data_IF_546652960032
#
_entry.id   IF_546652960032
#
_cell.length_a   1.000
_cell.length_b   1.000
_cell.length_c   1.000
_cell.angle_alpha   90.00
_cell.angle_beta   90.00
_cell.angle_gamma   90.00
#
_symmetry.space_group_name_H-M   'P 1'
#
loop_
_entity.id
_entity.type
_entity.pdbx_description
1 polymer ?
#
# COMPACT_ATOMS: atom_id res chain seq x y z
N UNK A 1 20.43 23.66 30.95
CA UNK A 1 20.21 22.31 30.18
C UNK A 1 19.86 22.75 28.31
N UNK A 2 20.54 22.46 27.64
CA UNK A 2 20.35 22.85 25.92
C UNK A 2 18.90 22.33 25.64
N UNK A 3 18.11 22.34 25.28
CA UNK A 3 17.07 21.91 24.70
C UNK A 3 17.25 22.01 23.13
N UNK A 4 18.10 21.32 23.10
CA UNK A 4 19.18 20.84 21.37
C UNK A 4 17.79 19.93 20.99
N UNK A 5 16.90 20.10 20.77
CA UNK A 5 16.09 19.50 19.65
C UNK A 5 15.38 20.50 18.66
N UNK A 6 16.34 19.31 17.43
CA UNK A 6 15.62 20.22 16.15
C UNK A 6 14.05 20.18 16.30
N UNK A 7 13.76 18.61 16.90
CA UNK A 7 12.48 18.69 16.69
C UNK A 7 11.85 19.34 17.59
N UNK A 8 10.98 20.40 17.25
CA UNK A 8 10.45 21.34 17.86
C UNK A 8 8.78 20.55 17.90
N UNK A 9 7.57 21.67 19.32
CA UNK A 9 6.44 21.12 18.99
C UNK A 9 5.36 21.69 17.88
N UNK A 10 6.39 22.55 17.21
CA UNK A 10 5.79 23.49 16.29
C UNK A 10 6.08 22.70 14.42
N UNK A 11 6.94 21.17 14.75
CA UNK A 11 7.38 20.94 13.38
C UNK A 11 5.28 20.50 12.83
N UNK A 12 5.60 20.41 11.58
CA UNK A 12 4.23 19.94 10.64
C UNK A 12 4.33 18.30 10.91
N UNK A 13 5.26 17.32 11.03
CA UNK A 13 4.99 15.82 11.50
C UNK A 13 4.46 15.95 13.16
N UNK A 14 4.71 16.57 13.78
CA UNK A 14 4.00 16.94 15.31
C UNK A 14 3.09 17.02 15.40
N UNK A 15 2.49 18.00 14.56
CA UNK A 15 0.97 18.39 14.46
C UNK A 15 -0.08 17.49 13.80
N UNK A 16 0.70 16.42 12.32
CA UNK A 16 0.09 15.40 11.86
C UNK A 16 0.11 14.81 13.00
N UNK A 17 1.25 14.18 13.81
CA UNK A 17 0.90 13.23 14.93
C UNK A 17 -0.45 13.58 15.77
N UNK A 18 -0.14 15.15 16.24
CA UNK A 18 -1.77 15.36 17.28
C UNK A 18 -2.99 15.12 16.57
N UNK A 19 -3.40 15.32 15.33
CA UNK A 19 -4.18 15.11 14.83
C UNK A 19 -4.94 13.59 14.42
N UNK A 20 -3.42 12.92 14.42
CA UNK A 20 -3.73 11.04 14.54
C UNK A 20 -3.95 11.01 16.00
N UNK A 21 -4.14 11.60 17.22
CA UNK A 21 -4.18 11.67 18.69
C UNK A 21 -3.50 10.33 18.68
N UNK A 22 -2.14 10.31 18.25
CA UNK A 22 -1.53 9.47 18.75
C UNK A 22 -0.84 10.05 19.59
N UNK A 23 -0.21 10.95 20.05
CA UNK A 23 0.77 12.19 21.33
C UNK A 23 0.00 11.99 22.42
N UNK A 24 -1.13 11.32 23.02
CA UNK A 24 -1.87 10.79 24.28
C UNK A 24 -1.60 10.30 24.52
N UNK A 25 -1.11 8.81 24.03
CA UNK A 25 -0.52 7.98 24.83
C UNK A 25 1.17 6.86 24.47
N UNK A 26 1.84 8.20 24.17
CA UNK A 26 2.91 8.00 24.05
C UNK A 26 3.86 9.01 25.13
N UNK A 27 4.95 9.07 25.55
CA UNK A 27 5.99 9.81 25.97
C UNK A 27 6.43 10.59 24.96
N UNK A 28 6.84 11.63 25.79
CA UNK A 28 7.53 12.59 25.15
C UNK A 28 9.04 12.31 24.17
N UNK A 29 9.77 11.45 24.59
CA UNK A 29 10.83 10.81 24.19
C UNK A 29 10.58 9.28 22.81
N UNK A 30 9.30 8.87 23.00
CA UNK A 30 8.16 7.97 21.76
C UNK A 30 7.86 8.70 20.69
N UNK A 31 7.64 10.43 21.14
CA UNK A 31 7.12 10.67 19.94
C UNK A 31 8.50 11.59 19.55
N UNK A 32 9.31 12.09 20.27
CA UNK A 32 10.73 12.75 19.32
C UNK A 32 11.37 11.54 18.22
N UNK A 33 11.51 10.19 18.75
CA UNK A 33 11.73 8.54 18.27
C UNK A 33 10.44 9.00 16.93
N UNK A 34 9.47 8.73 16.82
CA UNK A 34 8.48 9.16 15.88
C UNK A 34 8.90 10.05 14.78
N UNK A 35 8.96 11.29 15.55
CA UNK A 35 9.58 12.48 14.71
C UNK A 35 10.84 12.33 13.31
N UNK A 36 11.90 11.93 14.41
CA UNK A 36 13.15 11.42 13.70
C UNK A 36 12.90 10.47 12.87
N UNK A 37 12.25 9.34 12.93
CA UNK A 37 12.37 8.23 11.96
C UNK A 37 10.99 8.71 10.65
N UNK A 38 10.17 9.72 10.63
CA UNK A 38 9.57 9.90 9.74
C UNK A 38 10.32 11.50 9.10
N UNK A 39 10.85 12.05 9.72
CA UNK A 39 11.90 13.11 9.09
C UNK A 39 13.02 12.58 8.70
N UNK A 40 13.63 11.11 8.88
CA UNK A 40 14.93 10.84 8.03
C UNK A 40 13.73 9.96 6.84
N UNK A 41 12.84 8.96 6.79
CA UNK A 41 12.43 8.33 5.63
C UNK A 41 11.74 9.60 4.12
N UNK A 42 11.73 10.13 5.33
CA UNK A 42 11.69 11.52 3.63
C UNK A 42 12.65 12.20 3.55
N UNK A 43 13.95 12.03 4.20
CA UNK A 43 15.23 12.73 3.46
C UNK A 43 15.89 11.93 2.40
N UNK A 44 16.36 12.88 1.68
CA UNK A 44 16.88 12.31 0.27
C UNK A 44 18.03 11.46 0.72
N UNK A 45 18.22 10.00 -0.02
CA UNK A 45 19.22 9.46 0.50
C UNK A 45 18.84 8.27 1.53
N UNK A 46 17.65 8.07 2.08
CA UNK A 46 17.14 7.04 2.87
C UNK A 46 17.30 6.31 2.50
N UNK A 47 18.07 5.16 3.26
CA UNK A 47 17.83 3.58 2.29
C UNK A 47 17.00 2.75 3.47
N UNK A 48 16.94 2.74 4.27
CA UNK A 48 15.73 1.79 5.50
C UNK A 48 16.90 1.63 6.39
N UNK A 49 17.93 2.29 6.73
CA UNK A 49 18.98 1.51 7.85
C UNK A 49 18.84 2.23 9.44
N UNK A 50 18.87 1.87 9.80
CA UNK A 50 18.45 2.74 11.38
C UNK A 50 19.29 3.50 11.82
N UNK A 51 20.75 3.12 11.09
CA UNK A 51 21.78 4.04 11.05
C UNK A 51 21.54 5.65 10.12
N UNK A 52 20.99 5.36 8.95
CA UNK A 52 20.39 6.50 8.43
C UNK A 52 19.68 7.58 9.44
N UNK A 53 19.23 6.78 10.43
CA UNK A 53 18.26 8.04 10.89
C UNK A 53 19.39 9.06 12.29
N UNK A 54 20.36 8.18 12.17
CA UNK A 54 21.19 8.56 13.26
C UNK A 54 22.21 9.46 12.37
N UNK A 55 22.74 9.28 10.74
CA UNK A 55 22.89 10.34 10.61
C UNK A 55 22.36 11.24 10.01
N UNK A 56 21.18 11.48 9.79
CA UNK A 56 20.34 12.16 9.34
C UNK A 56 20.00 13.31 10.58
N UNK A 57 19.49 13.06 11.50
CA UNK A 57 19.18 13.71 12.72
C UNK A 57 20.14 13.39 14.15
N UNK A 58 20.94 13.68 13.95
CA UNK A 58 22.43 13.28 15.13
C UNK A 58 22.07 12.99 16.60
N UNK A 59 21.26 13.80 16.92
CA UNK A 59 20.33 13.70 18.13
C UNK A 59 20.78 12.62 19.37
N UNK A 60 20.28 11.59 18.99
CA UNK A 60 20.28 10.27 18.99
C UNK A 60 21.18 9.32 18.68
N UNK A 61 22.05 8.42 19.53
CA UNK A 61 22.58 7.39 19.22
C UNK A 61 21.58 6.18 18.79
N UNK A 62 22.54 5.60 17.49
CA UNK A 62 21.94 4.29 16.62
C UNK A 62 21.16 3.28 17.85
N UNK A 63 21.85 2.88 18.62
CA UNK A 63 20.97 2.32 19.46
C UNK A 63 20.09 2.56 20.06
N UNK A 64 19.82 3.39 20.62
CA UNK A 64 18.99 3.98 21.53
C UNK A 64 17.14 4.06 20.15
N UNK A 65 17.61 4.22 18.81
CA UNK A 65 16.33 4.27 17.67
C UNK A 65 16.98 2.80 17.42
N UNK A 66 17.36 2.04 17.41
CA UNK A 66 17.04 0.77 17.44
C UNK A 66 16.35 -0.03 18.41
N UNK A 67 16.28 0.43 20.04
CA UNK A 67 15.82 0.28 21.12
C UNK A 67 13.84 0.81 20.79
N UNK A 68 14.04 1.58 20.15
CA UNK A 68 12.72 2.08 20.09
C UNK A 68 12.11 1.04 19.46
N UNK A 69 12.35 0.67 18.10
CA UNK A 69 11.80 -0.71 17.54
C UNK A 69 11.76 -2.14 17.83
N UNK A 70 12.73 -2.56 18.87
CA UNK A 70 12.77 -3.60 19.27
C UNK A 70 12.29 -3.85 20.91
N UNK A 71 12.83 -3.00 21.51
CA UNK A 71 12.16 -2.82 23.14
C UNK A 71 11.22 -2.31 23.84
N UNK A 72 11.33 -0.52 23.66
CA UNK A 72 10.22 0.75 23.47
C UNK A 72 9.09 -0.08 23.64
N UNK A 73 8.33 0.23 24.80
CA UNK A 73 6.71 -0.06 25.77
C UNK A 73 5.91 0.87 24.74
N UNK A 74 5.97 1.11 23.91
CA UNK A 74 5.27 1.90 22.92
C UNK A 74 4.01 0.55 22.58
N UNK A 75 2.65 1.17 22.53
CA UNK A 75 1.71 0.22 21.93
C UNK A 75 1.39 0.64 20.46
N UNK A 76 2.17 -0.02 19.88
CA UNK A 76 2.13 -0.41 17.98
C UNK A 76 0.49 -0.37 17.65
N UNK A 77 -0.74 -1.33 18.25
CA UNK A 77 -1.87 -1.48 18.19
C UNK A 77 -2.78 -0.32 17.96
N UNK A 78 -2.15 0.39 18.98
CA UNK A 78 -2.79 1.77 19.23
C UNK A 78 -2.52 2.61 18.10
N UNK A 79 -1.47 2.73 18.01
CA UNK A 79 -1.09 3.75 16.50
C UNK A 79 -1.61 3.08 15.27
N UNK A 80 -1.07 2.01 15.22
CA UNK A 80 -1.89 1.53 13.63
C UNK A 80 -3.31 1.65 13.55
N UNK A 81 -4.23 1.65 14.81
CA UNK A 81 -5.76 1.90 14.65
C UNK A 81 -5.85 3.36 14.56
N UNK A 82 -5.66 4.10 15.20
CA UNK A 82 -5.31 5.79 14.77
C UNK A 82 -5.00 5.96 13.22
N UNK A 83 -3.82 5.05 13.10
CA UNK A 83 -3.60 5.56 11.33
C UNK A 83 -5.04 5.06 10.57
N UNK A 84 -5.34 3.65 11.21
CA UNK A 84 -6.31 2.97 10.24
C UNK A 84 -7.73 4.26 9.89
N UNK A 85 -7.90 4.55 11.87
CA UNK A 85 -9.37 5.97 11.45
C UNK A 85 -8.99 7.03 10.79
N UNK A 86 -8.03 7.32 10.76
CA UNK A 86 -7.92 8.58 9.75
C UNK A 86 -7.49 8.59 8.33
N UNK A 87 -6.77 6.96 7.66
CA UNK A 87 -7.31 6.37 6.42
C UNK A 87 -8.57 6.29 6.42
N UNK A 88 -9.50 5.75 7.36
CA UNK A 88 -11.33 5.42 6.79
C UNK A 88 -11.32 6.65 6.88
N UNK A 89 -11.97 7.47 7.67
CA UNK A 89 -12.10 8.82 7.83
C UNK A 89 -11.81 10.06 6.51
N UNK A 90 -10.86 9.87 6.33
CA UNK A 90 -10.35 10.68 4.70
C UNK A 90 -11.48 10.04 3.80
N UNK A 91 -10.87 8.91 3.50
CA UNK A 91 -11.41 8.21 2.18
C UNK A 91 -13.36 8.07 2.32
N UNK A 92 -13.93 7.79 3.68
CA UNK A 92 -15.09 8.12 3.35
C UNK A 92 -15.73 9.44 3.44
N UNK A 93 -14.89 10.74 3.83
CA UNK A 93 -15.28 11.69 3.73
C UNK A 93 -15.43 11.93 2.42
N UNK A 94 -14.69 11.90 1.68
CA UNK A 94 -14.19 12.02 0.16
C UNK A 94 -15.02 11.88 -0.43
N UNK A 95 -15.94 9.94 -0.14
CA UNK A 95 -16.38 9.65 -0.87
C UNK A 95 -18.16 10.21 -0.35
N UNK A 96 -18.38 10.53 0.51
CA UNK A 96 -19.48 11.41 1.16
C UNK A 96 -19.94 12.99 -0.07
N UNK A 97 -18.66 13.61 -0.01
CA UNK A 97 -18.77 15.01 -0.82
C UNK A 97 -18.54 14.69 -2.29
N UNK A 98 -17.84 13.53 -2.87
CA UNK A 98 -18.00 13.73 -4.39
C UNK A 98 -19.40 12.63 -4.81
N UNK A 99 -19.78 12.11 -4.14
CA UNK A 99 -20.25 10.80 -4.70
C UNK A 99 -19.61 9.40 -4.99
N UNK A 100 -18.49 9.63 -5.36
CA UNK A 100 -17.51 8.45 -6.16
C UNK A 100 -16.97 7.13 -5.07
N UNK A 101 -17.35 6.23 -6.03
CA UNK A 101 -17.07 4.97 -5.28
C UNK A 101 -15.99 4.59 -4.23
N UNK A 102 -15.77 3.94 -3.55
CA UNK A 102 -15.07 3.58 -2.59
C UNK A 102 -13.99 1.94 -3.38
N UNK A 103 -12.64 2.44 -3.07
CA UNK A 103 -12.18 0.97 -3.60
C UNK A 103 -11.15 0.71 -3.01
N UNK A 104 -11.13 -0.74 -2.20
CA UNK A 104 -10.65 -1.64 -1.50
C UNK A 104 -9.68 -2.34 -2.45
N UNK A 105 -8.21 -1.98 -2.84
CA UNK A 105 -7.20 -2.51 -3.47
C UNK A 105 -6.09 -3.70 -2.31
N UNK A 106 -6.50 -4.53 -3.01
CA UNK A 106 -5.69 -5.67 -2.13
C UNK A 106 -4.48 -6.19 -3.44
N UNK A 107 -3.38 -6.45 -3.05
CA UNK A 107 -2.27 -7.00 -3.35
C UNK A 107 -0.74 -7.35 -2.84
N UNK A 108 -0.34 -8.07 -3.27
CA UNK A 108 1.08 -8.41 -2.17
C UNK A 108 2.29 -8.12 -3.32
N UNK A 109 3.66 -7.67 -2.47
CA UNK A 109 4.65 -7.87 -2.97
C UNK A 109 5.51 -8.52 -2.28
N UNK A 110 7.19 -8.72 -2.19
CA UNK A 110 8.13 -9.14 -2.01
C UNK A 110 8.99 -7.88 -1.58
N UNK A 111 9.75 -8.12 -0.36
CA UNK A 111 10.64 -7.40 0.23
C UNK A 111 12.00 -8.48 0.13
N UNK A 112 13.15 -8.83 -0.80
CA UNK A 112 13.38 -9.32 -0.73
C UNK A 112 15.04 -9.30 0.76
N UNK A 113 15.24 -10.40 0.83
CA UNK A 113 16.66 -10.41 2.30
C UNK A 113 17.18 -11.50 1.21
N UNK A 114 18.68 -11.06 1.86
CA UNK A 114 19.73 -11.95 1.59
C UNK A 114 19.65 -13.08 2.50
N UNK A 115 19.58 -14.93 1.87
CA UNK A 115 19.61 -15.84 2.72
C UNK A 115 20.88 -15.68 3.92
N UNK A 116 20.19 -16.13 5.25
CA UNK A 116 21.54 -16.10 6.33
C UNK A 116 22.06 -17.41 5.61
N UNK A 117 23.43 -17.28 6.48
CA UNK A 117 24.26 -18.23 6.50
C UNK A 117 23.84 -19.68 7.50
N UNK A 118 24.35 -20.53 7.44
CA UNK A 118 24.10 -21.87 8.55
C UNK A 118 24.90 -21.17 9.55
N UNK A 119 25.67 -20.25 9.84
CA UNK A 119 26.23 -19.81 11.19
C UNK A 119 25.77 -18.21 11.66
N UNK A 120 24.60 -18.14 11.23
CA UNK A 120 23.57 -16.90 11.48
C UNK A 120 23.08 -17.18 12.87
N UNK A 121 23.57 -16.58 13.97
CA UNK A 121 23.12 -17.00 15.18
C UNK A 121 21.87 -16.03 15.48
N UNK A 122 21.30 -15.15 14.83
CA UNK A 122 19.94 -14.26 14.80
C UNK A 122 19.41 -13.92 13.51
N UNK A 123 19.31 -14.87 12.58
CA UNK A 123 18.43 -14.77 11.21
C UNK A 123 17.50 -13.16 11.39
N UNK A 124 16.70 -12.94 10.52
CA UNK A 124 15.76 -12.22 10.05
C UNK A 124 14.21 -12.72 10.30
N UNK A 125 13.30 -13.13 11.60
CA UNK A 125 12.33 -13.13 11.85
C UNK A 125 11.69 -13.40 10.47
N UNK A 126 10.66 -14.80 10.51
CA UNK A 126 9.15 -14.52 9.34
C UNK A 126 9.56 -14.28 7.77
N UNK A 127 10.75 -14.19 7.66
CA UNK A 127 11.05 -14.29 6.14
C UNK A 127 11.43 -15.68 5.60
N UNK A 128 10.56 -16.02 4.29
CA UNK A 128 10.61 -17.35 4.07
C UNK A 128 10.85 -17.40 2.56
N UNK A 129 10.66 -18.51 1.38
CA UNK A 129 10.84 -18.81 0.33
C UNK A 129 9.69 -18.22 -0.66
N UNK A 130 9.68 -17.28 -1.30
CA UNK A 130 7.98 -16.83 -2.01
C UNK A 130 8.93 -17.02 -3.66
N UNK A 131 7.66 -17.70 -4.37
CA UNK A 131 7.99 -16.87 -6.28
C UNK A 131 8.08 -15.70 -6.22
N UNK A 132 8.86 -15.17 -7.26
CA UNK A 132 8.66 -13.93 -7.71
C UNK A 132 8.11 -13.83 -8.82
N UNK A 133 7.12 -13.46 -9.60
CA UNK A 133 6.29 -13.27 -10.68
C UNK A 133 7.34 -12.57 -11.62
N UNK A 134 7.67 -11.57 -11.01
CA UNK A 134 8.55 -10.60 -12.22
C UNK A 134 9.89 -10.97 -12.35
N UNK A 135 10.67 -12.00 -11.49
CA UNK A 135 11.64 -12.76 -11.55
C UNK A 135 11.88 -13.77 -12.22
N UNK A 136 10.58 -14.45 -12.00
CA UNK A 136 10.13 -15.83 -12.50
C UNK A 136 11.46 -16.94 -11.73
N UNK A 137 11.32 -16.65 -10.85
CA UNK A 137 12.58 -17.51 -9.72
C UNK A 137 11.65 -17.35 -8.01
N UNK A 138 12.39 -18.37 -7.39
CA UNK A 138 12.36 -18.40 -5.92
C UNK A 138 13.30 -17.14 -4.99
N UNK A 139 12.93 -16.14 -4.36
CA UNK A 139 13.37 -15.14 -3.78
C UNK A 139 13.13 -15.70 -2.15
N UNK A 140 14.01 -15.36 -1.32
CA UNK A 140 14.32 -15.20 0.25
C UNK A 140 13.64 -13.68 0.64
N UNK A 141 12.81 -13.72 1.47
CA UNK A 141 12.50 -12.56 2.06
C UNK A 141 11.20 -12.60 2.54
N UNK A 142 10.56 -11.44 3.33
CA UNK A 142 9.45 -11.24 3.61
C UNK A 142 8.01 -10.56 2.37
N UNK A 143 7.02 -11.44 2.18
CA UNK A 143 6.16 -11.33 1.45
C UNK A 143 5.03 -10.51 2.09
N UNK A 144 4.66 -9.33 1.44
CA UNK A 144 4.05 -8.31 2.08
C UNK A 144 2.27 -8.05 1.54
N UNK A 145 1.57 -8.89 2.20
CA UNK A 145 -0.04 -8.56 1.71
C UNK A 145 -0.12 -6.94 2.23
N UNK A 146 -0.84 -6.09 1.43
CA UNK A 146 -0.91 -4.22 1.40
C UNK A 146 -2.69 -3.86 0.96
N UNK A 147 -3.38 -3.78 1.89
CA UNK A 147 -4.75 -3.28 1.40
C UNK A 147 -4.52 -1.15 1.48
N UNK A 148 -4.78 -0.92 0.19
CA UNK A 148 -5.08 0.77 0.15
C UNK A 148 -6.65 0.92 0.03
N UNK A 149 -6.48 2.25 0.48
CA UNK A 149 -8.38 2.37 0.66
C UNK A 149 -8.51 3.77 -0.65
N UNK A 150 -8.91 3.92 -1.45
CA UNK A 150 -9.06 5.09 -2.44
C UNK A 150 -10.23 5.39 -2.53
N UNK A 151 -10.72 6.82 -2.97
CA UNK A 151 -11.98 7.31 -3.45
C UNK A 151 -10.97 8.66 -4.76
N UNK A 152 -11.75 8.92 -5.36
CA UNK A 152 -11.27 9.90 -6.69
C UNK A 152 -9.49 9.32 -6.80
N UNK A 153 -9.39 11.17 -5.99
CA UNK A 153 -7.55 10.88 -6.53
C UNK A 153 -6.95 10.65 -5.76
N UNK A 154 -7.54 10.14 -3.97
CA UNK A 154 -6.93 10.06 -2.90
C UNK A 154 -6.65 8.63 -2.32
N UNK A 155 -5.76 8.33 -2.80
CA UNK A 155 -4.80 6.70 -2.34
C UNK A 155 -4.43 7.34 -1.37
N UNK A 156 -4.90 5.67 -0.06
CA UNK A 156 -3.97 5.62 1.00
C UNK A 156 -3.83 4.60 1.44
N UNK A 157 -2.55 3.71 2.08
CA UNK A 157 -2.46 2.73 2.79
C UNK A 157 -3.20 2.70 3.98
N UNK A 158 -4.18 1.60 4.33
CA UNK A 158 -4.75 1.06 5.04
C UNK A 158 -4.23 0.03 6.26
N UNK A 159 -3.55 -1.22 5.85
CA UNK A 159 -3.20 -1.82 6.12
C UNK A 159 -1.27 -2.48 5.35
N UNK A 160 -0.46 -3.02 6.11
CA UNK A 160 0.62 -4.05 5.57
C UNK A 160 0.95 -4.95 6.42
N UNK A 161 0.54 -6.05 6.08
CA UNK A 161 1.49 -7.53 7.16
C UNK A 161 1.92 -8.39 6.07
N UNK A 162 2.85 -9.12 7.04
CA UNK A 162 3.78 -10.19 7.11
C UNK A 162 2.67 -11.19 6.43
N UNK A 163 3.40 -12.17 5.46
CA UNK A 163 2.71 -12.90 4.97
C UNK A 163 3.41 -14.31 5.83
N UNK A 164 2.78 -14.81 6.31
CA UNK A 164 3.14 -16.35 7.04
C UNK A 164 2.58 -17.54 6.70
N UNK A 165 2.83 -18.63 6.15
CA UNK A 165 2.60 -19.30 5.54
C UNK A 165 2.03 -20.42 6.35
N UNK A 166 2.60 -20.97 7.69
CA UNK A 166 2.55 -21.54 8.89
C UNK A 166 0.98 -21.03 9.40
N UNK A 167 0.93 -19.77 9.74
CA UNK A 167 -0.33 -18.98 10.23
C UNK A 167 -1.21 -19.05 9.19
N UNK A 168 -1.39 -18.81 8.33
CA UNK A 168 -2.62 -17.58 7.79
C UNK A 168 -2.47 -17.51 6.25
N UNK A 169 -3.50 -18.25 5.18
CA UNK A 169 -3.37 -17.90 4.03
C UNK A 169 -3.62 -16.19 3.22
N UNK A 170 -2.79 -15.90 2.21
CA UNK A 170 -3.09 -14.84 1.96
C UNK A 170 -4.72 -14.32 1.49
N UNK A 171 -5.24 -15.25 0.85
CA UNK A 171 -7.20 -15.27 1.11
C UNK A 171 -7.17 -15.10 2.13
N UNK A 172 -7.53 -15.68 3.30
CA UNK A 172 -7.98 -15.23 4.82
C UNK A 172 -7.55 -13.98 5.02
N UNK A 173 -5.95 -13.60 5.16
CA UNK A 173 -5.53 -12.03 5.82
C UNK A 173 -6.30 -11.31 4.76
N UNK A 174 -6.58 -11.82 3.47
CA UNK A 174 -7.76 -10.25 2.55
C UNK A 174 -8.84 -10.18 3.04
N UNK A 175 -9.56 -11.69 3.59
CA UNK A 175 -10.76 -11.80 4.24
C UNK A 175 -10.93 -11.17 5.18
N UNK A 176 -9.97 -10.96 6.57
CA UNK A 176 -9.77 -10.42 7.29
C UNK A 176 -9.65 -9.12 7.21
N UNK A 177 -8.93 -8.21 6.65
CA UNK A 177 -8.94 -7.05 6.18
C UNK A 177 -9.85 -6.25 5.55
N UNK A 178 -10.58 -6.96 4.20
CA UNK A 178 -12.57 -6.21 4.20
C UNK A 178 -13.30 -6.60 5.49
N UNK A 179 -13.45 -7.47 6.35
CA UNK A 179 -14.59 -7.44 7.76
C UNK A 179 -13.82 -6.35 8.10
N UNK A 180 -12.96 -5.94 8.50
CA UNK A 180 -12.88 -5.01 9.11
C UNK A 180 -13.05 -3.17 8.69
N UNK A 181 -13.53 -3.44 7.56
CA UNK A 181 -13.81 -2.07 7.08
C UNK A 181 -15.31 -1.39 6.82
N UNK A 182 -15.33 -0.44 7.80
CA UNK A 182 -16.91 -0.23 7.81
C UNK A 182 -17.40 -0.55 5.95
N UNK A 183 -19.03 -0.18 6.15
CA UNK A 183 -19.69 -0.49 4.97
C UNK A 183 -19.25 1.22 3.86
N UNK A 184 -19.20 0.77 2.75
CA UNK A 184 -18.96 1.92 1.57
C UNK A 184 -20.30 2.92 2.23
N UNK A 185 -20.40 3.99 1.89
CA UNK A 185 -21.18 5.56 2.13
C UNK A 185 -21.89 5.85 0.68
N UNK A 186 -21.45 4.94 -0.65
CA UNK A 186 -22.24 5.15 -1.31
C UNK A 186 -21.29 3.72 -1.98
N UNK A 187 -21.40 3.27 -3.42
CA UNK A 187 -20.79 2.42 -4.50
C UNK A 187 -19.54 1.68 -3.31
N UNK A 188 -19.21 0.61 -3.44
CA UNK A 188 -17.80 0.16 -2.85
C UNK A 188 -17.28 -0.95 -3.73
N UNK A 189 -16.05 -1.06 -4.02
CA UNK A 189 -15.81 -2.37 -4.86
C UNK A 189 -14.32 -2.81 -4.14
N UNK A 190 -14.35 -4.08 -4.27
CA UNK A 190 -12.81 -4.51 -3.70
C UNK A 190 -11.74 -4.70 -4.89
N UNK A 191 -10.96 -4.33 -5.07
CA UNK A 191 -10.15 -4.46 -6.68
C UNK A 191 -8.70 -5.20 -6.24
N UNK A 192 -8.50 -7.36 -6.48
CA UNK A 192 -7.69 -7.75 -7.11
C UNK A 192 -7.37 -8.32 -8.12
N UNK A 193 -6.17 -8.72 -8.36
CA UNK A 193 -5.88 -9.25 -9.39
C UNK A 193 -5.93 -10.93 -9.34
N UNK A 194 -5.94 -11.70 -10.34
CA UNK A 194 -6.21 -12.95 -11.02
C UNK A 194 -5.85 -13.83 -9.38
N UNK A 195 -4.83 -13.88 -9.20
CA UNK A 195 -4.74 -14.80 -7.86
C UNK A 195 -5.69 -15.00 -6.87
N UNK A 196 -5.92 -13.85 -6.64
CA UNK A 196 -7.13 -13.83 -5.50
C UNK A 196 -8.33 -13.80 -5.81
N UNK A 197 -8.90 -14.00 -6.79
CA UNK A 197 -9.96 -14.38 -7.07
C UNK A 197 -10.72 -15.62 -7.24
N UNK A 198 -11.28 -15.65 -5.80
CA UNK A 198 -12.06 -16.94 -5.85
C UNK A 198 -13.51 -16.50 -5.11
N UNK A 199 -14.63 -17.70 -4.63
CA UNK A 199 -15.59 -17.78 -3.81
C UNK A 199 -15.47 -17.57 -2.69
N UNK A 200 -14.42 -17.65 -2.03
CA UNK A 200 -14.43 -17.09 -0.74
C UNK A 200 -14.01 -15.33 -0.54
N UNK A 201 -13.51 -14.70 -1.20
CA UNK A 201 -13.36 -13.14 -1.31
C UNK A 201 -14.69 -12.70 -1.92
N UNK A 202 -14.93 -13.42 -3.30
CA UNK A 202 -16.41 -12.85 -3.42
C UNK A 202 -17.55 -12.83 -2.70
N UNK A 203 -17.97 -13.76 -1.28
CA UNK A 203 -18.91 -13.97 -0.40
C UNK A 203 -17.77 -12.71 0.58
N UNK A 204 -17.54 -12.75 0.70
CA UNK A 204 -16.80 -12.02 1.97
C UNK A 204 -17.29 -10.22 1.63
N UNK A 205 -16.51 -10.17 0.33
CA UNK A 205 -16.95 -8.95 0.06
C UNK A 205 -18.61 -8.11 -0.33
N UNK A 206 -19.41 -9.49 -0.79
CA UNK A 206 -21.06 -9.27 -0.72
C UNK A 206 -21.37 -8.84 0.61
N UNK A 207 -20.61 -9.52 1.62
CA UNK A 207 -21.50 -9.69 3.02
C UNK A 207 -20.95 -8.10 3.93
N UNK A 208 -19.61 -7.43 2.95
CA UNK A 208 -19.09 -6.27 3.77
C UNK A 208 -19.54 -5.21 2.68
N UNK A 209 -20.45 -5.11 2.03
CA UNK A 209 -21.49 -4.09 1.18
C UNK A 209 -20.23 -3.63 0.20
N UNK A 210 -19.61 -4.45 -0.35
CA UNK A 210 -18.61 -4.29 -1.58
C UNK A 210 -19.06 -5.06 -2.75
N UNK A 211 -18.83 -4.75 -4.09
CA UNK A 211 -18.87 -5.42 -5.19
C UNK A 211 -17.32 -6.14 -5.41
N UNK A 212 -17.24 -7.31 -5.78
CA UNK A 212 -15.86 -7.51 -6.17
C UNK A 212 -15.80 -7.27 -7.75
N UNK A 213 -14.56 -6.74 -8.25
CA UNK A 213 -13.26 -6.10 -9.21
C UNK A 213 -12.47 -6.82 -9.57
N UNK A 214 -12.18 -7.56 -10.22
CA UNK A 214 -10.76 -8.39 -10.47
C UNK A 214 -10.11 -8.62 -11.76
N UNK A 215 -9.15 -9.33 -11.61
CA UNK A 215 -8.66 -10.00 -12.99
C UNK A 215 -9.08 -11.69 -12.64
N UNK A 216 -9.48 -12.24 -13.76
CA UNK A 216 -10.04 -13.92 -13.77
C UNK A 216 -8.96 -15.00 -14.57
N UNK A 217 -8.83 -15.60 -13.91
CA UNK A 217 -8.20 -16.98 -14.49
C UNK A 217 -8.84 -17.52 -15.85
N UNK A 218 -8.21 -17.75 -16.98
CA UNK A 218 -8.71 -18.53 -18.36
C UNK A 218 -9.61 -19.73 -17.64
N UNK A 219 -8.74 -20.36 -16.93
CA UNK A 219 -8.89 -21.88 -16.57
C UNK A 219 -10.55 -21.51 -15.67
N UNK A 220 -11.07 -20.56 -15.82
CA UNK A 220 -12.43 -20.62 -14.96
C UNK A 220 -13.29 -21.02 -16.13
N UNK A 221 -14.80 -21.80 -15.47
CA UNK A 221 -15.83 -22.40 -16.24
C UNK A 221 -17.01 -21.33 -16.16
N UNK A 222 -17.52 -21.02 -17.59
CA UNK A 222 -18.58 -20.45 -17.87
C UNK A 222 -19.64 -21.35 -18.12
N UNK A 223 -21.21 -20.88 -18.15
CA UNK A 223 -22.12 -21.54 -18.79
C UNK A 223 -23.09 -20.97 -19.61
N UNK A 224 -22.29 -20.90 -20.69
CA UNK A 224 -23.37 -19.65 -21.95
C UNK A 224 -24.22 -20.43 -22.48
N UNK A 225 -25.15 -19.90 -23.06
CA UNK A 225 -26.63 -20.60 -23.71
C UNK A 225 -26.17 -21.56 -24.70
N UNK A 226 -26.74 -22.97 -24.77
CA UNK A 226 -26.35 -24.37 -25.23
C UNK A 226 -25.51 -24.71 -24.41
N UNK A 227 -24.41 -24.47 -23.71
CA UNK A 227 -23.85 -25.55 -22.54
C UNK A 227 -24.42 -24.55 -20.94
N UNK A 228 -25.45 -25.37 -20.81
CA UNK A 228 -25.92 -24.72 -19.45
C UNK A 228 -25.61 -25.81 -18.24
N UNK A 229 -25.42 -26.99 -18.69
CA UNK A 229 -24.93 -28.09 -18.19
C UNK A 229 -23.67 -28.49 -17.94
N UNK A 230 -22.86 -28.01 -18.97
CA UNK A 230 -21.80 -28.97 -19.31
C UNK A 230 -20.46 -27.48 -18.98
N UNK A 231 -21.00 -26.42 -19.32
CA UNK A 231 -20.13 -25.51 -18.86
C UNK A 231 -18.63 -25.28 -20.59
N UNK A 232 -17.91 -24.31 -20.62
CA UNK A 232 -16.55 -24.52 -21.36
C UNK A 232 -15.95 -23.45 -20.36
N UNK A 233 -14.34 -23.76 -20.49
CA UNK A 233 -13.47 -22.86 -19.86
C UNK A 233 -13.19 -21.55 -20.50
N UNK A 234 -13.02 -20.48 -20.30
CA UNK A 234 -12.75 -19.25 -20.92
C UNK A 234 -11.22 -19.40 -22.14
N UNK A 235 -10.65 -19.91 -21.36
CA UNK A 235 -9.56 -19.91 -23.07
C UNK A 235 -10.24 -21.27 -23.60
N UNK A 236 -10.78 -22.41 -23.91
CA UNK A 236 -11.49 -22.74 -24.67
C UNK A 236 -13.10 -22.05 -25.47
N UNK A 237 -13.37 -21.28 -24.96
CA UNK A 237 -14.25 -20.12 -25.20
C UNK A 237 -13.24 -18.95 -26.23
N UNK A 238 -12.46 -18.36 -25.79
CA UNK A 238 -11.78 -17.80 -26.82
C UNK A 238 -10.75 -18.72 -28.15
N UNK A 239 -11.18 -19.69 -28.30
CA UNK A 239 -10.83 -20.75 -29.22
C UNK A 239 -12.09 -21.03 -30.34
N UNK A 240 -13.03 -20.22 -29.83
CA UNK A 240 -14.07 -20.44 -30.87
C UNK A 240 -14.77 -18.76 -31.23
N UNK A 241 -14.41 -18.42 -30.26
CA UNK A 241 -14.29 -17.01 -30.58
C UNK A 241 -14.48 -15.98 -32.14
N UNK A 242 -14.90 -15.31 -32.80
CA UNK A 242 -14.81 -14.59 -33.66
C UNK A 242 -14.88 -13.40 -34.12
N UNK A 243 -14.49 -12.28 -34.99
CA UNK A 243 -13.96 -11.06 -34.90
C UNK A 243 -15.78 -10.57 -34.70
N UNK A 244 -16.49 -11.04 -35.21
CA UNK A 244 -18.31 -10.75 -34.98
C UNK A 244 -18.64 -10.80 -33.47
N UNK A 245 -18.02 -11.92 -32.93
CA UNK A 245 -18.39 -11.92 -31.34
C UNK A 245 -18.00 -10.91 -30.25
N UNK A 246 -16.87 -9.87 -30.45
CA UNK A 246 -16.03 -8.75 -29.83
C UNK A 246 -16.54 -7.58 -30.14
N UNK A 247 -16.82 -6.57 -29.40
CA UNK A 247 -16.90 -5.54 -29.68
C UNK A 247 -15.23 -4.54 -29.33
N UNK A 248 -15.66 -3.18 -30.68
CA UNK A 248 -14.19 -2.25 -29.78
C UNK A 248 -14.41 -1.08 -29.16
N UNK A 249 -13.82 -1.26 -27.68
CA UNK A 249 -14.03 -0.68 -27.01
C UNK A 249 -12.90 -0.02 -26.23
N UNK A 250 -13.18 1.57 -25.78
CA UNK A 250 -12.02 2.27 -25.48
C UNK A 250 -12.00 2.85 -24.11
N UNK A 251 -10.97 2.61 -23.90
CA UNK A 251 -10.43 2.92 -22.04
C UNK A 251 -9.25 3.70 -22.38
N UNK A 252 -9.53 5.10 -21.49
CA UNK A 252 -8.69 6.01 -21.93
C UNK A 252 -8.15 6.06 -23.47
N UNK A 253 -6.36 5.52 -23.77
CA UNK A 253 -6.39 6.24 -25.10
C UNK A 253 -5.82 5.06 -25.76
N UNK A 254 -6.47 3.34 -24.41
CA UNK A 254 -5.99 2.64 -25.92
C UNK A 254 -7.60 2.10 -26.31
N UNK A 255 -7.12 1.10 -27.34
CA UNK A 255 -8.35 0.78 -27.91
C UNK A 255 -8.04 -1.00 -27.37
N UNK A 256 -9.84 -1.77 -26.94
CA UNK A 256 -9.43 -2.95 -26.26
C UNK A 256 -10.46 -3.56 -27.48
N UNK A 257 -10.40 -5.03 -28.15
CA UNK A 257 -11.66 -6.06 -28.83
C UNK A 257 -11.89 -6.43 -27.30
N UNK A 258 -13.30 -6.90 -27.16
CA UNK A 258 -13.78 -7.08 -26.14
C UNK A 258 -14.55 -8.10 -26.22
N UNK A 259 -14.99 -9.65 -25.66
CA UNK A 259 -15.78 -10.00 -25.54
C UNK A 259 -16.69 -10.02 -24.34
N UNK A 260 -17.88 -9.70 -24.28
CA UNK A 260 -18.60 -9.86 -22.92
C UNK A 260 -19.58 -11.16 -22.73
N UNK A 261 -19.15 -11.43 -21.64
CA UNK A 261 -20.20 -12.45 -21.10
C UNK A 261 -21.06 -12.29 -19.95
N UNK A 262 -22.16 -12.23 -19.69
CA UNK A 262 -23.31 -11.81 -18.61
C UNK A 262 -23.64 -13.42 -18.36
N UNK A 263 -23.85 -14.38 -16.97
CA UNK A 263 -24.37 -15.29 -16.25
C UNK A 263 -23.41 -15.85 -15.26
N UNK A 264 -23.68 -16.90 -15.22
CA UNK A 264 -23.06 -18.23 -14.22
C UNK A 264 -21.71 -18.42 -14.59
N UNK A 265 -20.87 -18.57 -13.47
CA UNK A 265 -19.59 -18.74 -13.48
C UNK A 265 -19.53 -19.95 -12.04
N UNK A 266 -18.50 -20.91 -12.38
CA UNK A 266 -18.27 -22.02 -11.61
C UNK A 266 -18.24 -21.49 -9.72
N UNK A 267 -17.75 -19.91 -9.57
CA UNK A 267 -17.44 -19.37 -8.49
C UNK A 267 -18.54 -18.41 -7.90
N UNK A 268 -19.47 -18.45 -8.89
CA UNK A 268 -20.50 -17.06 -9.00
C UNK A 268 -21.59 -17.20 -9.53
N UNK A 269 -22.73 -16.98 -9.02
CA UNK A 269 -23.99 -17.24 -9.74
C UNK A 269 -24.34 -16.27 -10.82
N UNK A 270 -24.01 -14.89 -10.89
CA UNK A 270 -23.94 -14.01 -11.80
C UNK A 270 -22.55 -13.24 -11.62
N UNK A 271 -22.26 -13.18 -12.91
CA UNK A 271 -20.54 -12.28 -13.00
C UNK A 271 -21.40 -11.33 -14.47
N UNK A 272 -20.29 -10.26 -14.64
CA UNK A 272 -19.51 -9.83 -15.80
C UNK A 272 -18.68 -9.96 -15.85
N UNK A 273 -18.34 -10.80 -16.99
CA UNK A 273 -17.02 -10.86 -17.94
C UNK A 273 -16.02 -10.44 -18.94
N UNK A 274 -15.42 -10.23 -18.65
CA UNK A 274 -14.74 -9.03 -20.31
C UNK A 274 -13.55 -10.48 -20.20
N UNK A 275 -13.51 -10.21 -21.53
CA UNK A 275 -12.17 -10.95 -22.19
C UNK A 275 -11.63 -10.04 -23.53
N UNK A 276 -10.53 -9.53 -22.77
CA UNK A 276 -9.83 -8.28 -23.10
C UNK A 276 -8.75 -8.63 -24.35
N UNK A 277 -8.51 -8.12 -25.35
CA UNK A 277 -7.35 -8.16 -26.70
C UNK A 277 -7.07 -6.95 -27.05
N UNK A 278 -5.62 -6.11 -26.66
CA UNK A 278 -5.30 -5.13 -27.18
C UNK A 278 -5.94 -4.80 -28.89
N UNK A 279 -6.25 -4.02 -29.47
CA UNK A 279 -6.70 -3.66 -30.86
C UNK A 279 -5.94 -4.60 -32.13
N UNK A 280 -4.38 -4.49 -31.86
CA UNK A 280 -3.70 -4.76 -32.56
C UNK A 280 -3.29 -6.00 -32.57
N UNK A 281 -3.73 -6.79 -31.79
CA UNK A 281 -3.36 -8.19 -31.02
C UNK A 281 -4.34 -9.04 -30.52
N UNK A 282 -5.98 -8.50 -31.47
CA UNK A 282 -6.77 -10.02 -31.81
C UNK A 282 -6.65 -11.33 -31.61
N UNK A 283 -6.96 -12.21 -30.35
CA UNK A 283 -6.63 -13.64 -30.46
C UNK A 283 -5.09 -14.11 -30.51
N UNK A 284 -4.08 -13.30 -30.55
CA UNK A 284 -2.78 -13.07 -30.06
C UNK A 284 -2.84 -14.21 -29.10
N UNK A 285 -1.69 -15.66 -28.87
CA UNK A 285 -1.21 -16.31 -27.86
C UNK A 285 -0.85 -15.04 -26.88
N UNK A 286 -0.79 -15.30 -25.71
CA UNK A 286 -0.51 -14.21 -24.22
C UNK A 286 -0.91 -13.03 -24.33
N UNK A 287 -1.52 -12.30 -25.14
CA UNK A 287 -2.48 -11.13 -25.38
C UNK A 287 -3.98 -11.11 -24.69
N UNK A 288 -4.04 -12.22 -23.90
CA UNK A 288 -6.17 -12.30 -23.51
C UNK A 288 -5.69 -11.25 -22.55
N UNK A 289 -6.34 -10.52 -21.79
CA UNK A 289 -6.78 -10.68 -20.40
C UNK A 289 -7.99 -10.40 -20.11
N UNK A 290 -8.35 -11.18 -18.71
CA UNK A 290 -9.74 -11.10 -18.49
C UNK A 290 -10.30 -11.19 -16.70
N UNK A 291 -11.14 -10.63 -16.84
CA UNK A 291 -11.86 -9.47 -16.07
C UNK A 291 -13.22 -10.02 -15.34
N UNK A 292 -13.53 -10.22 -14.44
CA UNK A 292 -14.92 -10.60 -13.50
C UNK A 292 -15.15 -9.07 -12.92
N UNK A 293 -16.62 -8.41 -12.92
CA UNK A 293 -17.43 -8.10 -12.08
C UNK A 293 -18.41 -8.97 -11.47
N UNK A 294 -18.83 -8.99 -10.51
CA UNK A 294 -19.89 -9.32 -9.59
C UNK A 294 -21.11 -8.40 -9.19
N UNK A 295 -20.39 -6.82 -9.68
CA UNK A 295 -21.66 -6.10 -9.67
C UNK A 295 -22.32 -5.89 -11.49
N UNK A 296 -23.56 -6.83 -11.43
CA UNK A 296 -23.73 -7.09 -13.01
C UNK A 296 -24.37 -6.29 -13.68
N UNK A 297 -24.82 -5.01 -12.96
CA UNK A 297 -25.46 -3.90 -13.44
C UNK A 297 -24.34 -3.00 -14.18
N UNK A 298 -23.12 -3.24 -14.10
CA UNK A 298 -22.03 -2.20 -15.06
C UNK A 298 -22.00 -2.41 -16.20
N UNK A 299 -21.73 -1.89 -17.17
CA UNK A 299 -21.15 -1.79 -18.20
C UNK A 299 -19.95 -2.51 -18.53
N UNK A 300 -19.54 -3.30 -19.45
CA UNK A 300 -18.32 -3.52 -19.60
C UNK A 300 -16.87 -2.48 -20.01
N UNK A 301 -17.47 -1.32 -20.16
CA UNK A 301 -16.32 -0.16 -20.11
C UNK A 301 -16.39 0.24 -18.86
N UNK A 302 -17.23 0.35 -18.05
CA UNK A 302 -17.29 0.38 -16.50
C UNK A 302 -16.45 -0.52 -15.79
N UNK A 303 -16.74 -1.77 -16.13
CA UNK A 303 -15.63 -2.70 -15.45
C UNK A 303 -14.40 -2.66 -15.52
N UNK A 304 -14.03 -2.25 -16.78
CA UNK A 304 -12.58 -1.98 -17.17
C UNK A 304 -11.82 -0.67 -16.80
N UNK A 305 -12.49 0.23 -16.70
CA UNK A 305 -12.77 1.23 -16.31
C UNK A 305 -12.63 1.51 -14.79
N UNK A 306 -13.24 1.00 -14.13
CA UNK A 306 -13.12 0.41 -12.21
C UNK A 306 -11.67 -0.22 -12.26
N UNK A 307 -11.60 -1.70 -13.08
CA UNK A 307 -10.24 -1.95 -12.82
C UNK A 307 -8.75 -1.30 -12.93
N UNK A 308 -9.04 -0.34 -13.33
CA UNK A 308 -7.42 0.29 -13.57
C UNK A 308 -7.42 1.38 -12.07
N UNK A 309 -8.21 1.54 -11.21
CA UNK A 309 -8.01 1.92 -9.83
C UNK A 309 -7.33 0.54 -8.67
N UNK A 310 -6.91 -0.21 -9.56
CA UNK A 310 -5.70 -0.70 -9.27
C UNK A 310 -4.43 -0.90 -9.10
N UNK A 311 -4.32 -0.10 -9.87
CA UNK A 311 -2.54 0.29 -10.47
C UNK A 311 -2.08 1.04 -9.80
N UNK A 312 -2.92 2.15 -8.90
CA UNK A 312 -2.18 2.54 -7.54
C UNK A 312 -0.91 2.11 -6.50
N UNK A 313 -1.88 0.97 -5.97
CA UNK A 313 -1.11 -0.04 -5.10
C UNK A 313 0.65 -0.76 -5.68
N UNK A 314 0.59 -0.64 -6.76
CA UNK A 314 2.13 -0.99 -7.60
C UNK A 314 2.79 0.40 -7.15
N UNK A 315 2.41 1.39 -7.89
CA UNK A 315 2.79 2.82 -7.60
C UNK A 315 3.20 3.21 -6.14
N UNK A 316 2.34 2.51 -5.30
CA UNK A 316 2.75 2.40 -3.41
C UNK A 316 3.82 1.60 -2.90
N UNK A 317 3.87 0.83 -4.57
CA UNK A 317 5.44 -0.87 -3.65
C UNK A 317 5.91 0.03 -5.01
N UNK A 318 6.46 1.03 -5.68
CA UNK A 318 7.28 1.57 -6.33
C UNK A 318 7.91 2.22 -5.41
N UNK A 319 7.22 3.41 -4.86
CA UNK A 319 7.57 4.76 -4.45
C UNK A 319 7.95 4.38 -2.93
N UNK A 320 7.50 3.36 -2.20
CA UNK A 320 7.99 3.04 -1.06
C UNK A 320 9.23 2.07 -1.25
N UNK A 321 10.11 1.27 -1.80
CA UNK A 321 10.75 0.68 -2.39
C UNK A 321 11.56 1.86 -2.57
N UNK A 322 11.53 2.54 -3.49
CA UNK A 322 12.22 4.10 -3.74
C UNK A 322 12.73 4.89 -2.41
N UNK A 323 11.92 5.55 -2.23
CA UNK A 323 11.60 6.07 -1.47
C UNK A 323 12.01 6.19 0.43
N UNK A 324 11.29 5.15 0.46
CA UNK A 324 11.09 4.81 2.08
C UNK A 324 11.85 3.73 2.62
N UNK A 325 12.40 2.82 2.04
CA UNK A 325 13.22 1.94 2.75
C UNK A 325 12.67 0.73 2.56
N UNK A 326 11.69 0.16 1.71
CA UNK A 326 10.85 -1.11 1.77
C UNK A 326 11.38 -2.42 1.51
N UNK A 327 12.74 -2.21 0.99
CA UNK A 327 13.19 -3.38 0.26
C UNK A 327 14.46 -3.40 1.48
N UNK A 328 15.02 -2.26 1.96
CA UNK A 328 16.69 -2.26 2.87
C UNK A 328 16.60 -2.31 4.30
N UNK A 329 15.41 -2.26 4.91
CA UNK A 329 15.43 -2.43 6.47
C UNK A 329 16.53 -3.23 6.77
N UNK A 330 17.18 -3.25 8.02
CA UNK A 330 17.56 -4.29 8.10
C UNK A 330 17.71 -4.67 10.03
N UNK A 331 16.63 -4.29 10.24
CA UNK A 331 15.51 -4.87 11.69
C UNK A 331 15.27 -6.16 11.37
N UNK A 332 15.56 -6.90 12.77
CA UNK A 332 15.73 -8.31 12.55
C UNK A 332 14.08 -9.46 13.13
N UNK A 333 14.13 -8.31 14.27
CA UNK A 333 12.79 -8.77 15.24
C UNK A 333 11.58 -8.84 14.22
N UNK A 334 10.66 -9.62 14.22
CA UNK A 334 9.16 -9.62 13.65
C UNK A 334 8.72 -8.29 14.88
N UNK A 335 8.45 -7.66 15.67
CA UNK A 335 8.19 -6.46 16.56
C UNK A 335 8.98 -5.57 15.68
N UNK A 336 10.10 -5.38 15.49
CA UNK A 336 11.02 -4.16 14.66
C UNK A 336 10.46 -3.91 13.48
N UNK A 337 10.29 -4.99 12.69
CA UNK A 337 9.68 -4.99 11.64
C UNK A 337 8.49 -4.43 11.24
N UNK A 338 7.42 -4.80 11.49
CA UNK A 338 6.37 -4.58 12.03
C UNK A 338 5.85 -3.02 12.07
N UNK A 339 6.88 -2.35 13.27
CA UNK A 339 6.82 -1.36 13.86
C UNK A 339 7.58 -0.18 12.70
N UNK A 340 8.30 -0.73 12.04
CA UNK A 340 9.13 -0.32 10.89
C UNK A 340 8.10 0.16 9.60
N UNK A 341 7.76 -0.88 9.08
CA UNK A 341 6.20 -0.87 8.45
C UNK A 341 5.25 0.22 8.84
N UNK A 342 4.72 -0.03 10.01
CA UNK A 342 3.77 1.20 10.37
C UNK A 342 4.25 2.64 10.11
N UNK A 343 5.67 2.66 10.68
CA UNK A 343 6.44 4.05 10.64
C UNK A 343 5.98 4.56 8.99
N UNK A 344 6.67 3.59 7.96
CA UNK A 344 6.66 3.60 6.69
C UNK A 344 5.39 3.99 6.26
N UNK A 345 3.83 3.49 6.51
CA UNK A 345 2.84 3.80 6.32
C UNK A 345 2.33 4.94 6.84
N UNK A 346 2.70 5.27 8.07
CA UNK A 346 2.31 6.85 8.45
C UNK A 346 3.18 8.13 7.60
N UNK A 347 4.44 7.88 7.64
CA UNK A 347 4.95 8.47 6.36
C UNK A 347 4.59 8.84 5.44
N UNK A 348 4.26 7.75 4.50
CA UNK A 348 3.22 8.07 2.99
C UNK A 348 1.97 8.50 3.71
N UNK A 349 1.05 8.35 4.16
CA UNK A 349 0.33 9.32 4.63
C UNK A 349 0.02 10.46 5.26
N UNK A 350 1.17 10.76 5.85
CA UNK A 350 1.99 12.53 5.95
C UNK A 350 2.32 12.57 4.86
N UNK A 351 2.80 12.41 4.08
CA UNK A 351 3.37 12.87 2.47
C UNK A 351 1.97 13.11 1.38
N UNK A 352 0.86 11.98 1.54
CA UNK A 352 -0.12 12.21 0.84
C UNK A 352 -0.95 13.60 1.42
N UNK A 353 -1.23 13.41 2.48
CA UNK A 353 -2.40 14.13 3.24
C UNK A 353 -1.90 16.02 3.40
N UNK A 354 -0.37 15.77 4.30
CA UNK A 354 -0.39 17.14 5.05
C UNK A 354 0.15 17.64 4.24
N UNK A 355 0.87 17.70 3.55
CA UNK A 355 2.08 17.97 2.71
C UNK A 355 1.62 18.86 1.37
N UNK A 356 0.68 17.91 0.71
CA UNK A 356 0.31 18.02 -0.94
C UNK A 356 -0.55 19.33 -0.80
N UNK A 357 -0.55 20.49 -0.09
CA UNK A 357 -1.04 21.89 -0.75
C UNK A 357 -2.36 21.23 -1.26
N UNK A 358 -3.06 20.27 -1.42
CA UNK A 358 -4.24 19.57 -2.84
C UNK A 358 -4.26 19.71 -3.86
N UNK A 359 -3.07 18.93 -3.97
CA UNK A 359 -2.22 18.19 -5.23
C UNK A 359 -2.01 16.77 -4.40
N UNK A 360 -2.46 15.69 -3.93
CA UNK A 360 -2.83 14.75 -3.46
C UNK A 360 -1.90 14.08 -4.56
N UNK A 361 -0.76 13.66 -4.24
CA UNK A 361 0.23 13.16 -5.08
C UNK A 361 1.62 12.96 -4.43
N UNK A 362 1.76 11.05 -4.38
CA UNK A 362 3.06 11.12 -2.91
C UNK A 362 4.11 11.79 -3.65
N UNK A 363 4.69 11.92 -4.86
CA UNK A 363 5.98 12.42 -5.47
C UNK A 363 5.91 14.11 -4.93
N UNK A 364 5.04 14.54 -4.98
CA UNK A 364 4.44 16.17 -4.73
C UNK A 364 4.45 16.55 -3.20
N UNK A 365 4.17 15.57 -2.62
CA UNK A 365 4.15 15.55 -0.69
C UNK A 365 5.41 15.02 -0.52
N UNK A 366 6.20 14.19 -1.09
CA UNK A 366 7.45 13.80 -0.33
C UNK A 366 8.63 15.17 -0.93
N UNK A 367 8.66 15.34 -2.11
CA UNK A 367 9.12 16.94 -2.02
C UNK A 367 8.81 17.42 -1.14
N UNK A 368 7.49 18.39 -1.21
CA UNK A 368 7.04 19.54 0.13
C UNK A 368 7.70 19.11 1.32
N UNK A 369 7.45 17.54 1.81
CA UNK A 369 8.32 17.52 3.39
C UNK A 369 9.67 17.71 3.93
N UNK A 370 10.29 17.54 2.07
CA UNK A 370 11.92 17.51 2.21
C UNK A 370 11.87 19.42 2.29
N UNK A 371 11.13 19.49 1.91
CA UNK A 371 11.44 21.53 1.61
C UNK A 371 11.15 22.01 3.22
N UNK A 372 9.94 21.10 3.81
CA UNK A 372 9.82 21.87 5.32
C UNK A 372 10.46 21.35 6.27
N UNK A 373 11.42 20.00 6.28
CA UNK A 373 12.31 19.63 7.26
C UNK A 373 13.12 20.37 6.93
N UNK A 374 13.67 21.27 5.33
CA UNK A 374 15.31 21.94 5.48
C UNK A 374 14.54 23.35 5.91
N UNK A 375 13.41 23.79 5.85
CA UNK A 375 13.01 25.32 6.60
C UNK A 375 13.42 25.20 8.06
N UNK A 376 13.02 23.86 8.69
CA UNK A 376 12.75 23.74 9.88
C UNK A 376 14.04 23.78 10.96
N UNK A 377 15.06 23.14 9.47
CA UNK A 377 16.37 22.77 9.88
C UNK A 377 16.98 24.26 9.84
N UNK A 378 16.24 24.98 9.06
CA UNK A 378 17.47 26.20 8.60
C UNK A 378 16.74 27.12 10.31
N UNK A 379 15.17 27.11 9.97
CA UNK A 379 14.91 28.07 11.61
C UNK A 379 15.76 27.78 12.94
N UNK A 380 15.79 26.51 13.17
CA UNK A 380 16.83 25.98 14.39
C UNK A 380 17.59 26.45 14.11
N UNK A 381 18.98 26.73 13.30
CA UNK A 381 20.37 26.88 13.16
C UNK A 381 20.30 28.86 13.66
N UNK A 382 19.44 29.20 12.68
CA UNK A 382 18.83 30.83 13.22
C UNK A 382 18.53 31.42 14.84
N UNK A 383 17.31 30.42 15.68
CA UNK A 383 17.15 30.36 16.57
C UNK A 383 18.64 29.86 17.54
N UNK A 384 19.46 28.99 17.05
CA UNK A 384 20.63 28.81 18.22
C UNK A 384 21.32 30.01 18.24
N UNK A 385 21.24 30.33 17.00
CA UNK A 385 22.29 31.23 16.93
C UNK A 385 22.01 32.73 17.85
N UNK A 386 20.59 32.81 18.04
CA UNK A 386 19.66 34.00 18.51
C UNK A 386 20.25 33.98 19.89
N UNK A 387 20.13 32.90 20.31
CA UNK A 387 20.68 31.93 21.72
C UNK A 387 22.46 32.33 22.01
N UNK A 388 22.85 32.91 20.94
CA UNK A 388 24.48 32.82 21.46
C UNK A 388 25.39 31.75 21.28
N UNK A 389 24.55 30.37 20.70
CA UNK A 389 25.38 29.73 20.37
C UNK A 389 26.23 29.42 19.85
N UNK A 390 27.78 29.23 19.66
CA UNK A 390 28.87 29.33 19.06
C UNK A 390 28.30 28.72 17.63
N UNK A 391 29.24 28.37 16.69
CA UNK A 391 28.77 28.28 15.27
C UNK A 391 29.21 26.76 15.07
N UNK A 392 30.59 26.70 16.27
CA UNK A 392 31.28 25.03 16.00
C UNK A 392 30.54 24.19 16.91
N UNK A 393 29.82 24.76 17.53
CA UNK A 393 28.34 24.06 18.62
C UNK A 393 27.48 23.48 17.89
N UNK A 394 27.26 23.86 16.82
CA UNK A 394 25.67 23.97 15.54
C UNK A 394 26.18 23.28 14.77
N UNK A 395 27.44 23.50 14.75
CA UNK A 395 28.32 22.53 13.36
C UNK A 395 28.82 21.09 14.08
N UNK A 396 28.79 20.70 14.86
CA UNK A 396 29.08 19.10 16.20
C UNK A 396 27.74 18.94 16.44
N UNK A 397 26.71 19.87 16.74
CA UNK A 397 24.81 19.09 16.81
C UNK A 397 24.70 19.00 15.67
N UNK A 398 24.86 19.27 14.28
CA UNK A 398 24.92 19.19 13.62
C UNK A 398 25.55 17.61 12.62
N UNK A 399 26.68 17.54 13.15
CA UNK A 399 28.19 16.58 12.55
C UNK A 399 28.00 17.02 11.11
N UNK A 400 28.22 18.24 10.77
CA UNK A 400 28.88 18.95 9.90
C UNK A 400 30.02 19.18 9.92
N UNK A 401 30.87 18.78 11.17
CA UNK A 401 32.29 18.90 11.02
C UNK A 401 33.01 17.37 10.76
#
# INVERSE_FOLDING_TARGET
MFNNSIVTKSSAIYKFLIELKITLYLTTPQIHHLILFINSMVTKGYCGKVTDVSDFMPIRHRTNIGKFLSESPWDQNFVEKALKKRVIMRIWETSKITGNPIYVVIDDTISEKTVPSSKAKKPTEKCGFHHSHLKGKTVYGHQLVTVMLLCDTLVLPYTMAIYDKENMSKIQMAIEFIKSLPQPVNKGYVLCDSWYSNKKLFAVSKESGYAYIGGLRTNRVIYPKGREKLGIKLNHMCEILTKDDVELVKIGNNEYYVYTYRGKLNDAKDSLIALCWPKEALFKPGCLRSFISLDTAITTEELLNHYKYRWPIENFFRETKKHLGLNHYQVRSNRSINRYFLLLMITYVYCELEVSNGTLNFNVGIKSARNQSKKERVSWIFNQADLGIPLEAIFKTLKIA
#
